data_IF_509844128687
#
_entry.id   IF_509844128687
#
_cell.length_a   1.000
_cell.length_b   1.000
_cell.length_c   1.000
_cell.angle_alpha   90.00
_cell.angle_beta   90.00
_cell.angle_gamma   90.00
#
_symmetry.space_group_name_H-M   'P 1'
#
loop_
_entity.id
_entity.type
_entity.pdbx_description
1 polymer ?
#
# COMPACT_ATOMS: atom_id res chain seq x y z
N UNK A 1 -9.48 26.75 38.49
CA UNK A 1 -8.29 25.67 37.98
C UNK A 1 -9.32 24.73 37.24
N UNK A 2 -8.98 23.86 36.19
CA UNK A 2 -9.30 22.56 35.74
C UNK A 2 -8.84 22.77 34.39
N UNK A 3 -7.30 22.89 33.77
CA UNK A 3 -6.42 22.11 33.18
C UNK A 3 -7.28 21.72 31.73
N UNK A 4 -7.04 22.74 30.37
CA UNK A 4 -6.65 22.75 29.14
C UNK A 4 -6.60 20.77 28.59
N UNK A 5 -7.70 20.54 27.92
CA UNK A 5 -7.95 19.44 26.74
C UNK A 5 -7.10 20.31 25.43
N UNK A 6 -5.71 19.89 26.12
CA UNK A 6 -4.81 19.92 25.10
C UNK A 6 -4.96 19.66 23.02
N UNK A 7 -5.55 20.52 22.45
CA UNK A 7 -5.90 20.05 20.81
C UNK A 7 -4.77 19.45 20.17
N UNK A 8 -3.82 19.42 20.93
CA UNK A 8 -1.80 18.58 20.08
C UNK A 8 -1.98 17.63 19.75
N UNK A 9 -2.63 16.35 20.25
CA UNK A 9 -2.99 15.16 19.64
C UNK A 9 -3.71 15.02 18.32
N UNK A 10 -5.07 15.87 18.37
CA UNK A 10 -6.06 15.79 17.14
C UNK A 10 -4.87 16.44 16.03
N UNK A 11 -4.73 17.48 16.15
CA UNK A 11 -3.81 18.49 15.19
C UNK A 11 -2.57 17.55 14.84
N UNK A 12 -1.84 16.85 15.71
CA UNK A 12 -1.01 16.13 15.03
C UNK A 12 -1.03 14.57 14.10
N UNK A 13 -2.45 14.60 14.26
CA UNK A 13 -3.26 13.17 13.42
C UNK A 13 -3.79 13.83 11.69
N UNK A 14 -3.80 15.48 11.93
CA UNK A 14 -3.93 15.99 10.39
C UNK A 14 -3.10 15.96 9.71
N UNK A 15 -1.81 15.95 10.87
CA UNK A 15 -0.47 16.27 9.48
C UNK A 15 -0.42 15.49 8.13
N UNK A 16 -1.01 14.53 7.44
CA UNK A 16 -0.81 13.83 6.66
C UNK A 16 -2.01 13.82 5.71
N UNK A 17 -3.38 14.12 6.17
CA UNK A 17 -4.80 14.68 5.15
C UNK A 17 -4.13 16.20 4.71
N UNK A 18 -3.15 17.10 5.43
CA UNK A 18 -2.84 18.28 5.04
C UNK A 18 -2.14 18.16 3.77
N UNK A 19 -1.40 17.73 4.07
CA UNK A 19 0.37 17.84 2.72
C UNK A 19 -0.55 17.24 1.36
N UNK A 20 -1.80 16.40 0.92
CA UNK A 20 -2.04 16.92 -0.30
C UNK A 20 -3.31 17.35 -0.47
N UNK A 21 -3.81 18.46 0.32
CA UNK A 21 -4.69 19.42 0.99
C UNK A 21 -3.80 20.38 0.60
N UNK A 22 -2.99 20.70 1.36
CA UNK A 22 -2.21 22.50 1.56
C UNK A 22 -1.53 22.08 -0.25
N UNK A 23 -1.07 21.59 -0.91
CA UNK A 23 -0.62 21.51 -2.22
C UNK A 23 -1.52 21.78 -3.30
N UNK A 24 -2.76 21.37 -2.99
CA UNK A 24 -4.32 21.60 -3.92
C UNK A 24 -4.36 23.30 -3.73
N UNK A 25 -4.10 23.62 -2.21
CA UNK A 25 -5.02 24.87 -2.17
C UNK A 25 -3.69 26.19 -2.49
N UNK A 26 -2.69 25.58 -2.82
CA UNK A 26 -0.91 26.58 -2.91
C UNK A 26 -1.23 26.80 -4.99
N UNK A 27 -1.78 26.11 -5.30
CA UNK A 27 -2.09 26.42 -6.37
C UNK A 27 -0.70 26.29 -8.14
N UNK A 28 0.58 25.76 -7.07
CA UNK A 28 1.64 25.23 -7.87
C UNK A 28 1.75 24.02 -7.96
N UNK A 29 2.17 23.89 -9.26
CA UNK A 29 2.47 22.24 -9.70
C UNK A 29 3.37 21.76 -9.00
N UNK A 30 3.27 20.58 -8.23
CA UNK A 30 4.13 19.74 -7.50
C UNK A 30 5.27 19.24 -8.25
N UNK A 31 6.64 19.97 -7.75
CA UNK A 31 7.78 19.10 -8.21
C UNK A 31 7.65 18.21 -8.81
N UNK A 32 8.26 17.31 -9.69
CA UNK A 32 8.86 15.41 -10.15
C UNK A 32 8.71 14.89 -9.06
N UNK A 33 8.34 13.57 -8.40
CA UNK A 33 8.80 12.41 -7.30
C UNK A 33 10.32 12.62 -7.50
N UNK A 34 10.75 12.64 -8.68
CA UNK A 34 12.43 11.87 -8.84
C UNK A 34 12.96 13.46 -8.42
N UNK A 35 12.73 14.80 -8.69
CA UNK A 35 13.15 16.01 -7.93
C UNK A 35 13.08 15.68 -6.47
N UNK A 36 11.95 15.65 -6.26
CA UNK A 36 11.31 15.50 -4.71
C UNK A 36 12.61 14.73 -3.78
N UNK A 37 12.67 13.25 -4.38
CA UNK A 37 13.42 12.67 -3.78
C UNK A 37 14.75 13.12 -3.74
N UNK A 38 15.21 13.28 -4.92
CA UNK A 38 16.97 14.12 -5.21
C UNK A 38 17.03 15.35 -3.97
N UNK A 39 15.94 15.85 -3.82
CA UNK A 39 16.01 16.82 -2.40
C UNK A 39 16.73 16.61 -1.04
N UNK A 40 16.12 15.45 -0.98
CA UNK A 40 15.67 14.94 0.33
C UNK A 40 16.85 13.58 0.50
N UNK A 41 17.99 13.51 -0.84
CA UNK A 41 19.22 12.33 -0.81
C UNK A 41 19.88 13.89 -0.47
N UNK A 42 20.13 14.75 -1.16
CA UNK A 42 21.15 16.06 -1.02
C UNK A 42 21.37 16.06 0.76
N UNK A 43 20.05 16.46 1.23
CA UNK A 43 19.52 16.31 2.57
C UNK A 43 20.31 15.24 3.51
N UNK A 44 20.45 13.81 3.28
CA UNK A 44 20.16 12.81 3.11
C UNK A 44 22.22 12.15 3.12
N UNK A 45 22.81 13.13 2.41
CA UNK A 45 23.84 12.97 2.08
C UNK A 45 24.83 14.03 3.59
N UNK A 46 24.01 15.06 4.05
CA UNK A 46 24.93 15.40 5.13
C UNK A 46 24.43 14.94 6.61
N UNK A 47 22.98 14.58 6.53
CA UNK A 47 22.07 13.40 7.60
C UNK A 47 22.02 12.02 7.33
N UNK A 48 22.75 11.10 7.55
CA UNK A 48 22.75 9.74 6.96
C UNK A 48 21.50 9.19 7.78
N UNK A 49 20.58 9.47 7.87
CA UNK A 49 19.54 8.74 9.03
C UNK A 49 18.10 9.08 8.38
N UNK A 50 18.13 9.09 6.95
CA UNK A 50 16.63 9.02 6.03
C UNK A 50 17.08 7.42 5.30
N UNK A 51 15.61 6.92 5.51
CA UNK A 51 15.41 5.70 4.55
C UNK A 51 14.07 5.90 4.32
N UNK A 52 13.59 4.85 3.17
CA UNK A 52 12.83 5.04 2.03
C UNK A 52 11.69 3.91 2.09
N UNK A 53 10.66 3.19 2.55
CA UNK A 53 10.11 2.75 2.50
C UNK A 53 9.18 2.96 1.05
N UNK A 54 8.50 2.09 0.28
CA UNK A 54 7.66 2.03 -0.84
C UNK A 54 6.19 1.60 0.02
N UNK A 55 5.17 2.12 -0.42
CA UNK A 55 4.19 1.60 0.21
C UNK A 55 3.11 1.69 -0.81
N UNK A 56 2.31 1.08 -0.90
CA UNK A 56 1.14 1.71 -1.74
C UNK A 56 -0.05 2.13 -0.86
N UNK A 57 0.13 2.59 0.34
CA UNK A 57 0.01 3.74 1.10
C UNK A 57 0.34 5.20 1.49
N UNK A 58 -0.20 6.10 1.64
CA UNK A 58 1.33 7.43 2.26
C UNK A 58 1.09 7.48 3.20
N UNK A 59 1.04 6.55 4.13
CA UNK A 59 1.15 6.06 5.17
C UNK A 59 2.25 4.86 5.63
N UNK A 60 2.52 4.34 6.60
CA UNK A 60 2.75 3.02 7.06
C UNK A 60 1.43 2.42 7.60
N UNK A 61 1.66 0.93 7.09
CA UNK A 61 0.10 0.39 7.06
C UNK A 61 0.43 -0.53 8.53
N UNK A 62 -0.89 -0.51 9.22
CA UNK A 62 -1.28 -0.68 10.59
C UNK A 62 -1.20 -2.55 9.93
N UNK A 63 -0.73 -3.21 10.04
CA UNK A 63 -0.71 -4.53 11.45
C UNK A 63 -0.89 -4.34 12.22
N UNK A 64 -2.22 -5.33 12.54
CA UNK A 64 -2.37 -4.93 14.56
C UNK A 64 -1.90 -6.07 15.08
N UNK A 65 -1.43 -7.35 14.65
CA UNK A 65 -0.95 -8.17 15.11
C UNK A 65 -0.46 -9.37 14.25
N UNK A 66 0.62 -10.09 14.27
CA UNK A 66 1.54 -11.26 13.74
C UNK A 66 1.21 -12.28 14.97
N UNK A 67 1.08 -13.56 14.66
CA UNK A 67 0.80 -15.12 15.60
C UNK A 67 1.99 -14.91 16.28
N UNK A 68 3.55 -14.08 16.37
CA UNK A 68 4.34 -14.88 17.08
C UNK A 68 4.38 -13.25 17.97
N UNK A 69 2.96 -12.23 17.70
CA UNK A 69 3.00 -11.30 19.19
C UNK A 69 4.59 -10.18 19.24
N UNK A 70 5.10 -10.15 18.18
CA UNK A 70 5.79 -9.18 17.74
C UNK A 70 5.51 -7.76 17.24
N UNK A 71 6.41 -7.17 17.46
CA UNK A 71 5.44 -5.52 17.18
C UNK A 71 5.45 -5.46 15.47
N UNK A 72 4.89 -4.43 15.28
CA UNK A 72 4.91 -4.81 13.49
C UNK A 72 6.03 -3.37 12.95
N UNK A 73 6.63 -4.30 12.05
CA UNK A 73 7.49 -3.51 11.32
C UNK A 73 7.15 -3.52 9.83
N UNK A 74 8.51 -2.76 9.30
CA UNK A 74 8.48 -2.59 7.93
C UNK A 74 9.87 -2.74 7.22
N UNK A 75 10.43 -2.66 6.24
CA UNK A 75 11.61 -2.83 4.98
C UNK A 75 11.88 -1.43 4.85
N UNK A 76 12.61 -0.80 5.05
CA UNK A 76 13.11 0.45 4.34
C UNK A 76 14.57 0.55 4.11
N UNK A 77 15.05 1.25 3.00
CA UNK A 77 16.32 1.43 2.20
C UNK A 77 16.86 2.85 2.63
N UNK A 78 18.26 2.85 2.58
CA UNK A 78 19.36 3.87 2.87
C UNK A 78 18.26 4.70 1.66
N UNK A 79 18.21 5.93 2.10
CA UNK A 79 17.40 6.86 0.78
C UNK A 79 18.91 7.42 -0.10
N UNK A 80 19.06 6.51 -1.63
CA UNK A 80 20.38 6.89 -2.40
C UNK A 80 19.76 7.09 -3.37
N UNK A 81 19.47 8.14 -4.13
CA UNK A 81 18.38 8.12 -5.76
C UNK A 81 19.51 7.27 -6.51
N UNK A 82 20.53 7.27 -6.95
CA UNK A 82 21.09 6.25 -7.67
C UNK A 82 20.95 4.48 -7.60
N UNK A 83 20.64 4.76 -6.24
CA UNK A 83 20.30 3.19 -5.66
C UNK A 83 18.89 3.10 -5.84
N UNK A 84 18.40 3.77 -5.72
CA UNK A 84 16.92 3.86 -5.78
C UNK A 84 15.68 3.44 -7.06
N UNK A 85 16.72 3.90 -7.65
CA UNK A 85 16.10 3.69 -9.30
C UNK A 85 16.15 2.14 -10.02
N UNK A 86 16.68 0.96 -8.87
CA UNK A 86 16.97 -0.07 -9.25
C UNK A 86 15.64 -0.73 -8.33
N UNK A 87 15.37 -0.38 -7.25
CA UNK A 87 14.49 -0.57 -6.22
C UNK A 87 13.06 -0.14 -6.30
N UNK A 88 13.11 1.37 -6.90
CA UNK A 88 12.09 1.49 -7.12
C UNK A 88 10.80 0.68 -7.53
N UNK A 89 10.03 0.25 -6.37
CA UNK A 89 8.85 -0.77 -7.04
C UNK A 89 7.82 -0.07 -7.80
N UNK A 90 6.40 -0.86 -7.74
CA UNK A 90 5.18 -0.33 -8.57
C UNK A 90 4.62 0.72 -7.49
N UNK A 91 5.14 0.50 -6.45
CA UNK A 91 3.87 1.22 -5.23
C UNK A 91 3.77 2.78 -5.66
N UNK A 92 2.82 3.20 -5.46
CA UNK A 92 2.09 5.28 -6.12
C UNK A 92 3.18 5.99 -4.77
N UNK A 93 3.24 5.25 -3.67
CA UNK A 93 4.22 6.29 -2.57
C UNK A 93 5.73 5.62 -2.50
N UNK A 94 6.33 6.96 -1.89
CA UNK A 94 8.22 6.46 -1.34
C UNK A 94 7.66 7.67 0.40
N UNK A 95 7.79 6.47 1.05
CA UNK A 95 7.60 7.44 2.77
C UNK A 95 9.03 6.96 2.77
N UNK A 96 9.53 8.83 3.46
CA UNK A 96 10.95 9.00 3.48
C UNK A 96 10.61 9.24 5.01
N UNK A 97 11.75 8.21 5.93
CA UNK A 97 11.35 8.34 7.52
C UNK A 97 12.91 8.34 8.19
N UNK A 98 12.54 8.70 9.13
CA UNK A 98 13.77 8.53 10.08
C UNK A 98 13.87 8.09 11.42
N UNK A 99 14.99 7.37 11.84
CA UNK A 99 14.65 6.52 13.17
C UNK A 99 14.82 7.73 14.22
N UNK A 100 13.67 7.70 15.32
CA UNK A 100 14.12 8.51 16.40
C UNK A 100 14.90 8.49 17.21
N UNK A 101 15.64 9.64 18.03
CA UNK A 101 16.67 9.54 18.80
C UNK A 101 16.27 8.55 20.14
N UNK A 102 15.59 7.65 20.41
CA UNK A 102 15.74 6.62 21.37
C UNK A 102 15.66 5.06 20.52
N UNK A 103 15.79 5.21 19.08
CA UNK A 103 15.35 3.94 18.59
C UNK A 103 16.94 3.39 18.50
N UNK A 104 16.83 2.18 18.94
CA UNK A 104 18.66 1.27 18.85
C UNK A 104 18.68 0.29 17.66
N UNK A 105 19.49 1.13 16.43
CA UNK A 105 20.35 0.92 15.26
C UNK A 105 21.06 -0.34 15.60
N UNK A 106 21.34 -1.64 14.81
CA UNK A 106 22.08 -2.29 15.06
C UNK A 106 22.92 -1.91 13.66
N UNK A 107 24.46 -1.29 13.99
CA UNK A 107 25.09 -0.93 12.92
C UNK A 107 26.65 -1.61 13.66
N UNK A 108 26.63 -2.45 12.28
CA UNK A 108 28.11 -3.41 12.27
C UNK A 108 29.15 -3.25 12.08
N UNK A 109 29.28 -1.67 11.46
CA UNK A 109 30.53 -0.99 11.68
C UNK A 109 31.29 -0.62 13.12
N UNK A 110 29.68 -0.36 13.66
CA UNK A 110 30.78 0.50 15.25
C UNK A 110 30.08 -0.95 16.28
N UNK A 111 29.84 -2.30 15.97
CA UNK A 111 29.60 -3.26 16.82
C UNK A 111 30.53 -3.71 17.19
N UNK A 112 30.97 -3.17 18.42
CA UNK A 112 32.23 -4.03 19.79
C UNK A 112 32.26 -5.41 19.73
N UNK A 113 33.22 -5.96 20.26
CA UNK A 113 33.77 -7.03 21.09
C UNK A 113 32.69 -6.92 22.64
N UNK A 114 32.85 -6.14 22.98
CA UNK A 114 31.96 -5.95 24.09
C UNK A 114 30.48 -5.25 24.02
N UNK A 115 29.63 -4.94 23.28
CA UNK A 115 28.10 -5.56 22.40
C UNK A 115 28.05 -6.68 22.51
N UNK A 116 29.04 -7.48 21.72
CA UNK A 116 28.96 -8.86 21.49
C UNK A 116 28.87 -9.46 22.70
N UNK A 117 29.21 -9.54 23.38
CA UNK A 117 29.57 -10.32 24.86
C UNK A 117 28.08 -9.95 25.65
N UNK A 118 27.82 -8.44 25.68
CA UNK A 118 26.46 -8.38 26.30
C UNK A 118 25.17 -8.93 25.95
N UNK A 119 25.12 -8.90 24.44
CA UNK A 119 24.32 -9.65 23.56
C UNK A 119 24.34 -11.36 24.40
N UNK A 120 25.00 -11.61 24.25
CA UNK A 120 25.27 -13.29 24.41
C UNK A 120 24.90 -13.09 25.74
N UNK A 121 25.56 -12.72 26.65
CA UNK A 121 24.91 -13.00 28.24
C UNK A 121 23.58 -12.44 28.01
N UNK A 122 22.91 -11.87 27.46
CA UNK A 122 21.56 -11.72 27.19
C UNK A 122 20.71 -12.76 26.95
N UNK A 123 20.95 -13.43 26.00
CA UNK A 123 20.30 -14.53 25.01
C UNK A 123 20.55 -15.77 25.89
N UNK A 124 22.29 -15.65 27.08
CA UNK A 124 22.07 -16.39 27.51
C UNK A 124 20.67 -16.93 28.97
N UNK A 125 20.66 -15.39 29.52
CA UNK A 125 20.05 -15.38 30.35
C UNK A 125 18.59 -15.26 30.13
N UNK A 126 18.06 -15.23 28.90
CA UNK A 126 16.74 -15.69 27.87
C UNK A 126 16.50 -17.36 27.96
N UNK A 127 17.59 -18.00 28.02
CA UNK A 127 17.52 -19.64 28.07
C UNK A 127 18.28 -20.19 27.18
N UNK A 128 18.73 -19.19 26.27
CA UNK A 128 19.47 -19.80 24.64
C UNK A 128 20.57 -20.97 24.99
N UNK A 129 20.84 -21.79 24.62
CA UNK A 129 21.90 -23.10 24.69
C UNK A 129 23.54 -22.25 23.55
N UNK A 130 24.12 -22.30 25.54
CA UNK A 130 25.43 -22.19 25.69
C UNK A 130 26.42 -22.79 24.48
N UNK A 131 25.91 -23.78 23.89
CA UNK A 131 27.02 -24.93 22.74
C UNK A 131 26.58 -24.30 21.44
N UNK A 132 25.24 -24.36 21.29
CA UNK A 132 24.91 -23.14 20.03
C UNK A 132 25.97 -21.66 19.95
N UNK A 133 25.99 -21.08 21.13
CA UNK A 133 26.71 -20.02 20.56
C UNK A 133 27.86 -19.75 20.54
N UNK A 134 28.74 -20.89 21.66
CA UNK A 134 30.26 -20.99 21.30
C UNK A 134 30.23 -21.70 19.77
N UNK A 135 29.59 -22.46 19.10
CA UNK A 135 29.55 -22.99 17.88
C UNK A 135 29.60 -21.93 17.12
N UNK A 136 28.66 -21.44 17.39
CA UNK A 136 28.50 -19.58 16.26
C UNK A 136 29.81 -18.75 16.03
N UNK A 137 30.12 -18.66 17.71
CA UNK A 137 31.48 -18.09 17.72
C UNK A 137 32.91 -18.67 16.52
N UNK A 138 32.54 -19.99 16.55
CA UNK A 138 33.83 -20.55 15.99
C UNK A 138 33.85 -20.26 14.57
N UNK A 139 32.68 -20.41 13.74
CA UNK A 139 32.50 -20.08 12.69
C UNK A 139 32.20 -18.76 12.13
N UNK A 140 32.49 -17.89 13.05
CA UNK A 140 32.94 -16.17 12.45
C UNK A 140 33.98 -16.19 12.50
N UNK A 141 34.93 -16.92 13.46
CA UNK A 141 36.75 -16.47 12.92
C UNK A 141 36.93 -16.47 11.43
N UNK A 142 36.54 -17.15 10.75
CA UNK A 142 36.74 -17.34 9.44
C UNK A 142 36.95 -16.01 8.58
N UNK A 143 35.75 -15.01 8.95
CA UNK A 143 35.65 -13.78 8.34
C UNK A 143 36.10 -12.44 8.58
N UNK A 144 36.75 -11.72 8.07
CA UNK A 144 37.54 -10.37 8.51
C UNK A 144 36.55 -8.94 9.01
N UNK A 145 34.91 -9.60 9.06
CA UNK A 145 34.44 -8.30 10.45
C UNK A 145 34.05 -9.89 10.93
N UNK A 146 34.79 -10.20 12.61
CA UNK A 146 34.56 -11.04 13.06
C UNK A 146 32.90 -10.45 14.23
N UNK A 147 32.43 -9.11 14.80
CA UNK A 147 31.73 -9.10 15.46
C UNK A 147 30.31 -9.13 15.28
N UNK A 148 30.27 -8.20 13.73
CA UNK A 148 28.94 -8.57 13.18
C UNK A 148 28.42 -9.34 12.86
N UNK A 149 29.60 -10.50 11.94
CA UNK A 149 29.30 -11.74 11.39
C UNK A 149 28.45 -12.30 12.64
N UNK A 150 29.63 -12.25 13.58
CA UNK A 150 29.36 -13.07 14.66
C UNK A 150 27.64 -12.82 15.49
N UNK A 151 27.03 -11.54 15.81
CA UNK A 151 25.68 -11.58 16.24
C UNK A 151 24.71 -12.01 15.06
N UNK A 152 25.31 -11.78 13.63
CA UNK A 152 24.38 -12.61 12.77
C UNK A 152 24.50 -14.02 12.47
N UNK A 153 25.55 -14.58 13.07
CA UNK A 153 25.68 -16.00 12.87
C UNK A 153 25.26 -16.43 14.33
N UNK A 154 25.15 -15.85 15.48
CA UNK A 154 24.74 -16.48 16.24
C UNK A 154 23.02 -16.14 16.61
N UNK A 155 22.16 -15.21 16.07
CA UNK A 155 20.92 -15.07 15.99
C UNK A 155 20.49 -16.23 14.92
N UNK A 156 21.16 -16.03 13.54
CA UNK A 156 20.74 -17.29 12.58
C UNK A 156 20.87 -18.74 13.44
N UNK A 157 21.68 -18.74 13.74
CA UNK A 157 22.32 -20.80 14.06
C UNK A 157 21.01 -20.67 15.85
N UNK A 158 20.82 -20.23 16.87
CA UNK A 158 20.00 -19.92 17.17
C UNK A 158 18.77 -19.96 17.36
N UNK A 159 17.78 -19.14 15.77
CA UNK A 159 16.90 -19.52 15.13
C UNK A 159 16.54 -20.58 14.84
N UNK A 160 17.70 -21.24 14.50
CA UNK A 160 17.76 -22.89 13.83
C UNK A 160 17.64 -24.02 15.10
N UNK A 161 18.58 -23.52 16.39
CA UNK A 161 18.22 -24.72 16.98
C UNK A 161 17.38 -24.67 17.89
N UNK A 162 16.86 -25.83 17.96
CA UNK A 162 15.35 -25.75 18.98
C UNK A 162 15.77 -25.75 20.09
N UNK A 163 15.32 -24.61 20.88
CA UNK A 163 15.19 -23.93 22.13
C UNK A 163 14.32 -23.11 21.62
N UNK A 164 13.13 -22.81 22.69
CA UNK A 164 12.92 -23.21 24.06
C UNK A 164 11.38 -23.02 24.33
N UNK A 165 11.50 -24.04 25.14
CA UNK A 165 9.53 -24.56 25.08
C UNK A 165 9.06 -26.03 24.60
N UNK A 166 8.60 -27.13 25.64
CA UNK A 166 8.18 -28.11 25.34
C UNK A 166 6.49 -27.76 25.40
N UNK A 167 5.54 -26.91 25.48
CA UNK A 167 4.70 -26.76 25.22
C UNK A 167 4.36 -25.13 24.04
N UNK A 168 5.88 -24.97 23.11
CA UNK A 168 5.03 -24.42 21.74
C UNK A 168 5.60 -25.17 21.05
N UNK A 169 4.39 -25.58 20.29
CA UNK A 169 4.29 -26.21 18.81
C UNK A 169 4.09 -25.52 18.00
N UNK A 170 4.96 -24.78 17.36
CA UNK A 170 5.34 -24.24 15.69
C UNK A 170 5.13 -25.04 15.15
N UNK A 171 3.66 -24.74 14.01
CA UNK A 171 3.33 -25.86 12.82
C UNK A 171 4.60 -25.95 12.08
N UNK A 172 5.34 -27.19 11.20
CA UNK A 172 6.16 -27.05 10.93
C UNK A 172 6.78 -26.43 9.91
N UNK A 173 7.82 -25.98 9.56
CA UNK A 173 8.14 -24.73 8.52
C UNK A 173 7.86 -25.53 7.33
N UNK A 174 6.90 -24.29 6.65
CA UNK A 174 6.77 -24.15 4.63
C UNK A 174 8.15 -23.50 4.77
N UNK A 175 9.10 -24.43 3.58
CA UNK A 175 10.15 -23.63 2.85
C UNK A 175 10.06 -22.35 2.19
N UNK A 176 9.36 -21.45 3.45
CA UNK A 176 9.65 -19.70 2.83
C UNK A 176 10.30 -18.90 2.40
N UNK A 177 10.61 -18.94 1.87
CA UNK A 177 12.11 -17.66 1.24
C UNK A 177 11.89 -16.65 1.24
N UNK A 178 12.08 -15.82 2.17
CA UNK A 178 12.05 -14.39 2.21
C UNK A 178 10.87 -13.41 2.02
N UNK A 179 10.59 -12.35 2.37
CA UNK A 179 9.68 -11.67 2.58
C UNK A 179 8.32 -11.08 3.16
N UNK A 180 8.52 -10.93 4.92
CA UNK A 180 7.70 -10.56 5.46
C UNK A 180 6.79 -11.85 6.24
N UNK A 181 6.41 -12.20 7.62
CA UNK A 181 6.41 -11.33 8.55
C UNK A 181 7.77 -11.73 9.33
N UNK A 182 8.73 -10.54 9.93
CA UNK A 182 9.57 -11.27 10.87
C UNK A 182 9.72 -12.35 11.29
N UNK A 183 10.91 -13.19 10.22
CA UNK A 183 11.77 -14.07 10.62
C UNK A 183 12.32 -14.07 11.60
N UNK A 184 12.94 -16.03 12.43
CA UNK A 184 13.07 -15.76 13.55
C UNK A 184 14.44 -15.48 14.24
N UNK A 185 14.96 -14.51 13.50
CA UNK A 185 16.79 -13.89 13.46
C UNK A 185 15.64 -12.27 13.62
N UNK A 186 14.99 -11.71 12.94
CA UNK A 186 14.71 -10.21 13.12
C UNK A 186 13.56 -10.40 14.75
N UNK A 187 12.95 -11.31 15.34
CA UNK A 187 12.44 -11.89 16.41
C UNK A 187 13.12 -11.62 18.02
N UNK A 188 14.64 -12.31 17.38
CA UNK A 188 16.03 -12.38 18.63
C UNK A 188 16.11 -11.17 18.50
N UNK A 189 16.86 -10.48 17.55
CA UNK A 189 17.25 -9.16 17.54
C UNK A 189 16.77 -8.01 18.33
N UNK A 190 15.01 -8.19 18.15
CA UNK A 190 14.45 -6.92 18.33
C UNK A 190 13.39 -7.26 19.77
N UNK A 191 13.11 -8.43 19.92
CA UNK A 191 12.44 -8.81 21.39
C UNK A 191 13.52 -9.23 22.69
N UNK A 192 14.55 -9.54 22.08
CA UNK A 192 15.61 -10.48 23.27
C UNK A 192 16.66 -9.22 23.26
N UNK A 193 16.83 -8.74 22.04
CA UNK A 193 18.62 -7.77 22.19
C UNK A 193 18.28 -6.14 21.93
N UNK A 194 16.64 -5.99 22.07
CA UNK A 194 16.55 -4.80 22.21
C UNK A 194 16.67 -4.09 20.62
N UNK A 195 17.26 -4.36 19.02
CA UNK A 195 17.04 -3.64 18.25
C UNK A 195 16.01 -3.07 17.54
N UNK A 196 16.12 -2.25 16.82
CA UNK A 196 14.37 -1.44 16.49
C UNK A 196 14.89 -1.13 15.15
N UNK A 197 15.82 -1.42 14.11
CA UNK A 197 16.78 -1.70 12.92
C UNK A 197 17.46 -2.26 12.66
N UNK A 198 16.63 -3.33 12.09
CA UNK A 198 18.11 -4.80 12.10
C UNK A 198 17.84 -4.74 10.31
N UNK A 199 18.80 -5.10 9.71
CA UNK A 199 19.19 -5.01 8.20
C UNK A 199 18.59 -7.21 8.21
N UNK A 200 18.18 -6.92 6.61
CA UNK A 200 18.04 -8.07 6.05
C UNK A 200 18.93 -8.17 4.94
N UNK A 201 19.65 -9.15 4.81
CA UNK A 201 20.88 -9.99 3.80
C UNK A 201 20.47 -10.91 2.84
N UNK A 202 19.76 -10.44 1.85
CA UNK A 202 19.12 -11.73 1.03
C UNK A 202 20.18 -12.08 0.34
N UNK A 203 21.71 -11.90 0.88
CA UNK A 203 22.63 -12.33 0.56
C UNK A 203 24.11 -12.49 1.34
N UNK A 204 25.05 -13.26 1.94
CA UNK A 204 25.61 -13.51 3.32
C UNK A 204 26.94 -12.77 3.29
N UNK A 205 26.84 -11.62 3.19
CA UNK A 205 28.13 -10.86 3.54
C UNK A 205 27.47 -9.31 4.09
N UNK A 206 27.94 -8.94 5.44
CA UNK A 206 27.49 -7.59 5.56
C UNK A 206 29.15 -6.80 5.08
N UNK A 207 28.63 -6.49 3.61
CA UNK A 207 29.41 -5.09 3.03
C UNK A 207 28.80 -4.06 2.86
N UNK A 208 29.26 -2.78 3.37
CA UNK A 208 29.35 -1.69 3.41
C UNK A 208 29.11 -1.61 1.43
N UNK A 209 29.74 -2.27 0.96
CA UNK A 209 29.43 -2.56 -0.95
C UNK A 209 28.66 -2.93 -1.26
N UNK A 210 27.61 -3.52 -0.15
CA UNK A 210 26.15 -3.83 -1.24
C UNK A 210 25.46 -2.96 -1.03
N UNK A 211 24.36 -2.05 -2.13
CA UNK A 211 24.13 -0.61 -2.10
C UNK A 211 23.20 -0.57 -1.86
N UNK A 212 22.54 -1.74 -1.55
CA UNK A 212 20.59 -2.01 -1.54
C UNK A 212 19.89 -3.30 -0.44
N UNK A 213 21.03 -2.74 0.59
CA UNK A 213 20.51 -3.43 2.00
C UNK A 213 19.00 -2.87 2.62
N UNK A 214 18.07 -3.45 2.89
CA UNK A 214 16.67 -3.83 3.49
C UNK A 214 17.50 -3.23 4.81
N UNK A 215 16.79 -2.43 5.61
CA UNK A 215 16.40 -2.37 7.09
C UNK A 215 15.61 -2.39 7.75
N UNK A 216 14.74 -3.23 8.90
CA UNK A 216 13.58 -3.84 9.12
C UNK A 216 13.34 -2.58 10.25
N UNK A 217 12.39 -1.53 10.16
CA UNK A 217 12.39 -0.65 11.34
C UNK A 217 10.67 -1.65 12.22
N UNK A 218 11.06 -0.93 13.82
CA UNK A 218 9.83 -0.66 13.97
C UNK A 218 8.74 0.37 13.78
N UNK A 219 7.73 -0.12 13.60
CA UNK A 219 6.60 1.31 13.33
C UNK A 219 6.61 2.73 14.22
N UNK A 220 6.86 2.03 15.85
CA UNK A 220 6.43 2.89 16.72
C UNK A 220 8.24 3.64 17.10
N UNK A 221 8.95 3.09 16.13
CA UNK A 221 10.79 3.94 16.91
C UNK A 221 10.96 4.64 15.54
N UNK A 222 10.43 5.15 14.62
CA UNK A 222 10.21 5.92 14.00
C UNK A 222 9.54 7.34 13.12
N UNK A 223 10.10 8.06 12.89
CA UNK A 223 9.33 9.40 12.49
C UNK A 223 9.20 9.12 10.68
N UNK A 224 7.71 9.91 10.42
CA UNK A 224 7.98 10.14 8.80
C UNK A 224 8.22 11.82 8.52
N UNK A 225 9.69 11.39 7.68
CA UNK A 225 10.20 12.83 7.27
C UNK A 225 9.76 13.80 5.96
N UNK A 226 8.60 12.69 5.32
CA UNK A 226 8.15 12.80 3.87
C UNK A 226 7.44 11.94 3.11
N UNK A 227 6.65 11.63 2.42
CA UNK A 227 5.45 11.41 1.64
C UNK A 227 5.73 11.66 0.34
N UNK A 228 6.46 11.02 -0.54
CA UNK A 228 6.50 11.65 -2.18
C UNK A 228 5.54 10.47 -2.45
N UNK A 229 4.43 11.12 -3.52
CA UNK A 229 3.70 10.70 -4.24
C UNK A 229 4.49 10.04 -5.87
N UNK A 230 5.64 8.96 -6.21
CA UNK A 230 5.64 8.55 -7.62
C UNK A 230 4.67 8.69 -8.43
N UNK A 231 3.07 9.01 -8.45
CA UNK A 231 2.19 9.22 -9.74
C UNK A 231 3.01 10.07 -10.27
N UNK A 232 4.02 10.24 -11.50
CA UNK A 232 4.27 10.95 -13.10
C UNK A 232 2.73 11.17 -13.77
N UNK A 233 1.97 12.24 -14.10
CA UNK A 233 0.85 12.29 -14.79
C UNK A 233 0.98 11.28 -15.54
N UNK A 234 2.26 11.02 -16.37
CA UNK A 234 2.26 9.89 -17.52
C UNK A 234 1.88 8.65 -17.44
N UNK A 235 1.73 8.37 -16.15
CA UNK A 235 0.69 6.72 -16.39
C UNK A 235 -0.42 6.02 -16.22
N UNK A 236 -1.62 7.01 -16.95
CA UNK A 236 -1.89 6.88 -17.51
C UNK A 236 -2.57 6.33 -18.56
N UNK A 237 -1.60 7.29 -19.75
CA UNK A 237 -1.72 7.55 -21.40
C UNK A 237 -0.68 6.11 -21.64
N UNK A 238 0.28 5.88 -21.23
CA UNK A 238 1.40 4.71 -21.65
C UNK A 238 0.59 3.20 -21.56
N UNK A 239 -0.27 3.23 -22.58
CA UNK A 239 -0.73 2.05 -22.36
C UNK A 239 -0.31 1.42 -23.99
N UNK A 240 0.20 0.16 -24.03
CA UNK A 240 0.78 -0.35 -25.30
C UNK A 240 -0.02 -0.23 -26.52
N UNK A 241 0.11 0.19 -27.57
CA UNK A 241 -1.13 0.19 -28.53
C UNK A 241 -1.80 -1.39 -28.53
N UNK A 242 -3.44 -1.08 -28.67
CA UNK A 242 -4.51 -1.86 -28.71
C UNK A 242 -4.98 -2.39 -27.24
N UNK A 243 -4.55 -1.11 -26.57
CA UNK A 243 -5.32 -1.50 -25.13
C UNK A 243 -6.70 -0.70 -25.36
N UNK A 244 -7.34 -0.99 -24.33
CA UNK A 244 -8.51 0.05 -24.30
C UNK A 244 -8.61 1.25 -23.91
N UNK A 245 -7.70 1.66 -23.18
CA UNK A 245 -7.10 3.28 -22.97
C UNK A 245 -6.78 4.04 -24.78
N UNK A 246 -6.24 2.79 -25.76
CA UNK A 246 -6.10 3.74 -26.90
C UNK A 246 -7.46 3.78 -28.21
N UNK A 247 -8.53 2.90 -27.06
CA UNK A 247 -10.04 3.28 -27.69
C UNK A 247 -10.81 4.47 -27.33
N UNK A 248 -10.06 5.24 -26.31
CA UNK A 248 -10.13 6.63 -25.14
C UNK A 248 -9.86 7.64 -26.41
N UNK A 249 -8.60 7.66 -27.17
CA UNK A 249 -7.84 8.84 -27.04
C UNK A 249 -8.02 8.81 -28.50
N UNK A 250 -8.94 8.42 -29.40
CA UNK A 250 -9.61 8.72 -30.80
C UNK A 250 -10.98 9.45 -31.05
N UNK A 251 -11.16 10.55 -30.67
CA UNK A 251 -11.73 11.61 -31.32
C UNK A 251 -12.76 12.90 -31.03
N UNK A 252 -13.29 12.19 -29.90
CA UNK A 252 -14.00 13.80 -29.06
C UNK A 252 -13.98 14.72 -28.56
N UNK A 253 -13.62 15.71 -28.54
CA UNK A 253 -13.30 16.92 -27.77
C UNK A 253 -14.39 16.77 -26.01
N UNK A 254 -14.27 16.24 -25.34
CA UNK A 254 -15.02 15.93 -24.53
C UNK A 254 -15.20 17.62 -23.62
N UNK A 255 -17.02 17.58 -23.62
CA UNK A 255 -17.16 19.07 -22.37
C UNK A 255 -16.44 18.65 -21.12
N UNK A 256 -15.78 19.92 -21.10
CA UNK A 256 -14.82 20.19 -19.31
C UNK A 256 -16.00 20.42 -18.58
N UNK A 257 -15.65 19.69 -17.41
CA UNK A 257 -16.32 20.14 -15.84
C UNK A 257 -15.50 19.92 -15.10
N UNK A 258 -14.20 19.53 -15.48
CA UNK A 258 -12.93 19.04 -14.34
C UNK A 258 -13.21 19.95 -13.08
N UNK A 259 -13.06 19.51 -11.68
CA UNK A 259 -12.53 20.04 -10.37
C UNK A 259 -14.01 20.14 -9.58
N UNK A 260 -15.08 20.57 -11.04
CA UNK A 260 -16.39 21.03 -10.58
C UNK A 260 -17.58 20.48 -9.31
N UNK A 261 -18.36 21.44 -8.62
CA UNK A 261 -18.48 20.79 -7.64
C UNK A 261 -20.09 20.28 -7.83
N UNK A 262 -20.35 19.09 -7.57
CA UNK A 262 -21.34 18.51 -7.80
C UNK A 262 -22.40 17.97 -6.41
N UNK A 263 -22.12 18.26 -5.12
CA UNK A 263 -22.02 17.63 -3.97
C UNK A 263 -23.47 18.18 -3.71
N UNK A 264 -23.70 17.11 -2.78
CA UNK A 264 -25.52 17.02 -3.02
C UNK A 264 -26.62 17.26 -3.94
N UNK A 265 -26.19 17.10 -4.64
CA UNK A 265 -27.21 17.87 -6.11
C UNK A 265 -28.29 16.12 -6.53
N UNK A 266 -29.14 16.79 -7.31
CA UNK A 266 -30.06 15.46 -7.80
C UNK A 266 -29.69 15.40 -9.38
N UNK A 267 -29.89 14.51 -10.58
CA UNK A 267 -30.05 14.17 -11.68
C UNK A 267 -30.52 15.31 -12.30
N UNK A 268 -31.54 16.27 -12.08
CA UNK A 268 -31.85 17.37 -12.87
C UNK A 268 -30.88 18.60 -12.43
N UNK A 269 -30.51 18.57 -11.34
CA UNK A 269 -29.45 20.11 -11.07
C UNK A 269 -28.49 19.91 -12.11
N UNK A 270 -27.54 18.64 -11.86
CA UNK A 270 -26.46 18.24 -12.55
C UNK A 270 -26.68 18.10 -13.91
N UNK A 271 -27.95 17.82 -14.62
CA UNK A 271 -27.89 17.65 -16.28
C UNK A 271 -28.07 19.09 -16.61
N UNK A 272 -28.42 20.15 -15.72
CA UNK A 272 -28.88 21.23 -16.26
C UNK A 272 -27.87 22.00 -16.33
N UNK A 273 -26.86 21.65 -15.25
CA UNK A 273 -25.88 22.36 -14.71
C UNK A 273 -24.66 22.24 -16.36
N UNK A 274 -24.67 20.82 -16.39
CA UNK A 274 -24.11 20.68 -17.58
C UNK A 274 -24.25 20.65 -19.03
N UNK A 275 -25.42 21.33 -19.45
CA UNK A 275 -26.09 21.58 -20.19
C UNK A 275 -27.03 20.40 -20.99
N UNK A 276 -27.62 19.47 -20.14
CA UNK A 276 -27.94 18.21 -20.75
C UNK A 276 -29.70 18.62 -20.35
N UNK A 277 -30.44 17.68 -21.22
CA UNK A 277 -31.90 17.56 -21.33
C UNK A 277 -31.87 17.13 -19.65
N UNK A 278 -33.10 17.59 -18.69
CA UNK A 278 -33.82 16.66 -17.92
C UNK A 278 -34.07 15.39 -18.21
N UNK A 279 -34.69 15.15 -19.46
CA UNK A 279 -35.02 14.08 -19.49
C UNK A 279 -34.65 13.13 -20.21
N UNK A 280 -33.12 13.11 -20.40
CA UNK A 280 -31.92 12.61 -21.15
C UNK A 280 -31.04 12.00 -20.04
N UNK A 281 -31.79 10.50 -19.80
CA UNK A 281 -30.96 9.84 -18.83
C UNK A 281 -29.69 9.68 -19.29
N UNK A 282 -28.84 9.80 -20.81
CA UNK A 282 -27.41 10.20 -21.14
C UNK A 282 -26.80 11.12 -20.65
N UNK A 283 -25.42 11.06 -19.83
CA UNK A 283 -24.37 11.91 -19.97
C UNK A 283 -23.33 11.22 -21.15
N UNK A 284 -22.95 11.79 -22.44
CA UNK A 284 -22.04 11.62 -23.08
C UNK A 284 -20.52 12.06 -23.03
N UNK A 285 -19.53 11.76 -22.99
CA UNK A 285 -18.31 12.61 -23.36
C UNK A 285 -18.13 14.04 -22.50
N UNK A 286 -18.46 13.69 -21.32
CA UNK A 286 -18.00 14.81 -20.09
C UNK A 286 -17.00 14.55 -19.15
N UNK A 287 -15.95 15.02 -19.52
CA UNK A 287 -14.91 15.03 -18.65
C UNK A 287 -15.23 15.73 -16.84
N UNK A 288 -15.82 15.22 -15.86
CA UNK A 288 -15.92 15.21 -14.86
C UNK A 288 -14.61 15.27 -13.78
N UNK A 289 -12.82 15.21 -14.13
CA UNK A 289 -12.06 14.47 -13.21
C UNK A 289 -11.64 15.87 -12.36
N UNK A 290 -11.48 15.59 -11.25
CA UNK A 290 -11.53 15.80 -9.96
C UNK A 290 -12.33 16.40 -9.77
N UNK A 291 -13.47 16.87 -9.71
CA UNK A 291 -15.32 17.04 -9.43
C UNK A 291 -15.44 16.42 -8.09
N UNK A 292 -16.37 16.78 -7.26
CA UNK A 292 -16.85 16.57 -5.91
C UNK A 292 -17.72 16.32 -6.30
N UNK A 293 -19.03 15.00 -6.55
CA UNK A 293 -20.50 14.63 -6.97
C UNK A 293 -20.59 14.09 -5.27
N UNK A 294 -19.85 14.24 -3.91
CA UNK A 294 -19.98 13.74 -2.65
C UNK A 294 -21.57 13.77 -1.85
N UNK A 295 -22.27 13.03 -2.04
CA UNK A 295 -23.77 12.85 -1.07
C UNK A 295 -24.68 12.77 -2.94
N UNK A 296 -24.33 13.38 -3.52
CA UNK A 296 -25.06 13.41 -5.01
C UNK A 296 -26.04 12.24 -5.32
N UNK A 297 -27.03 12.58 -5.40
CA UNK A 297 -27.72 11.59 -6.37
C UNK A 297 -28.03 11.55 -8.29
N UNK A 298 -27.27 10.50 -8.40
CA UNK A 298 -27.33 10.73 -9.89
C UNK A 298 -27.88 8.83 -10.17
N UNK A 299 -28.92 8.89 -9.95
CA UNK A 299 -29.46 7.38 -9.92
C UNK A 299 -30.19 7.29 -11.47
N UNK A 300 -29.50 5.81 -12.19
CA UNK A 300 -30.40 5.88 -13.21
C UNK A 300 -30.20 6.25 -14.22
N UNK A 301 -28.62 6.68 -14.25
CA UNK A 301 -28.44 7.45 -15.41
C UNK A 301 -27.12 6.36 -16.23
N UNK A 302 -27.24 6.37 -17.72
CA UNK A 302 -26.04 6.13 -18.62
C UNK A 302 -25.12 7.25 -19.02
N UNK A 303 -24.00 6.62 -18.28
CA UNK A 303 -22.66 7.52 -18.51
C UNK A 303 -21.60 6.68 -19.76
N UNK A 304 -21.16 7.50 -20.91
CA UNK A 304 -20.88 7.50 -21.80
C UNK A 304 -19.74 7.98 -22.27
N UNK A 305 -18.40 7.41 -22.30
CA UNK A 305 -17.63 8.00 -22.54
C UNK A 305 -16.70 9.23 -21.55
N UNK A 306 -17.21 8.97 -20.76
CA UNK A 306 -17.28 9.48 -19.69
C UNK A 306 -15.87 9.56 -18.37
N UNK A 307 -15.44 11.00 -18.03
CA UNK A 307 -13.94 10.95 -17.15
C UNK A 307 -14.36 11.34 -15.96
N UNK A 308 -13.66 10.50 -14.47
CA UNK A 308 -14.21 10.83 -13.30
C UNK A 308 -12.81 10.38 -12.18
N UNK A 309 -11.75 10.58 -13.24
CA UNK A 309 -10.27 10.55 -12.43
C UNK A 309 -9.80 11.06 -11.47
N UNK A 310 -9.59 10.73 -10.46
CA UNK A 310 -9.96 11.57 -8.97
C UNK A 310 -10.18 12.25 -8.73
N UNK A 311 -11.82 11.74 -9.26
CA UNK A 311 -12.82 12.67 -8.72
C UNK A 311 -13.74 11.64 -7.61
N UNK A 312 -14.00 12.72 -6.68
CA UNK A 312 -15.03 11.92 -5.14
C UNK A 312 -16.41 12.04 -5.48
N UNK A 313 -16.76 10.49 -5.58
CA UNK A 313 -17.78 10.43 -5.72
C UNK A 313 -18.87 9.20 -4.40
N UNK A 314 -18.15 9.88 -3.29
CA UNK A 314 -18.41 9.32 -1.68
C UNK A 314 -19.64 9.58 -1.41
N UNK A 315 -20.27 8.32 -1.01
CA UNK A 315 -21.73 8.28 -0.63
C UNK A 315 -22.73 8.94 -1.59
N UNK A 316 -22.60 8.80 -3.24
CA UNK A 316 -23.47 8.93 -4.36
C UNK A 316 -24.26 7.93 -4.29
N UNK A 317 -24.99 8.43 -5.39
CA UNK A 317 -26.74 7.19 -5.02
C UNK A 317 -26.62 7.32 -6.34
N UNK A 318 -26.54 5.91 -7.04
CA UNK A 318 -26.11 5.37 -8.81
C UNK A 318 -27.11 4.42 -8.92
N UNK A 319 -27.84 3.98 -7.65
CA UNK A 319 -28.87 2.88 -8.34
C UNK A 319 -29.27 2.80 -9.68
N UNK A 320 -29.10 1.81 -10.22
CA UNK A 320 -29.41 1.23 -11.76
C UNK A 320 -28.92 2.57 -13.34
N UNK A 321 -27.68 3.07 -12.54
CA UNK A 321 -26.82 3.68 -13.61
C UNK A 321 -25.70 2.44 -14.41
N UNK A 322 -25.53 2.94 -15.41
CA UNK A 322 -24.81 2.44 -16.54
C UNK A 322 -23.82 3.23 -16.91
N UNK A 323 -22.66 2.67 -16.85
CA UNK A 323 -20.92 3.46 -17.02
C UNK A 323 -20.70 2.32 -18.24
N UNK A 324 -20.77 2.89 -19.48
CA UNK A 324 -20.10 2.52 -20.91
C UNK A 324 -18.60 3.87 -21.07
N UNK A 325 -17.74 2.21 -21.07
CA UNK A 325 -16.36 3.16 -21.19
C UNK A 325 -15.82 4.22 -20.76
N UNK A 326 -15.81 4.31 -19.25
CA UNK A 326 -15.46 5.44 -18.10
C UNK A 326 -14.50 5.02 -17.89
N UNK A 327 -13.52 6.44 -17.46
CA UNK A 327 -12.04 6.28 -16.62
C UNK A 327 -12.64 6.56 -15.31
N UNK A 328 -12.30 5.84 -14.40
CA UNK A 328 -12.56 6.06 -12.87
C UNK A 328 -11.41 6.10 -12.08
N UNK A 329 -10.07 5.96 -12.88
CA UNK A 329 -8.95 5.76 -12.04
C UNK A 329 -8.39 6.80 -10.89
N UNK A 330 -8.35 5.96 -10.02
CA UNK A 330 -8.17 6.86 -8.78
C UNK A 330 -9.65 7.62 -8.18
N UNK A 331 -10.40 7.57 -8.31
CA UNK A 331 -11.94 8.20 -7.87
C UNK A 331 -11.83 7.83 -6.38
N UNK A 332 -12.15 8.39 -5.67
CA UNK A 332 -12.99 8.24 -4.35
C UNK A 332 -14.72 7.65 -4.87
N UNK A 333 -14.84 6.36 -4.12
CA UNK A 333 -16.74 6.36 -4.21
C UNK A 333 -16.82 5.25 -3.09
N UNK A 334 -16.24 5.90 -2.05
CA UNK A 334 -16.56 5.12 -0.21
C UNK A 334 -18.06 5.32 -0.11
N UNK A 335 -18.72 4.08 0.50
CA UNK A 335 -19.73 4.23 1.22
C UNK A 335 -20.94 4.95 0.05
N UNK A 336 -20.25 4.76 -1.33
CA UNK A 336 -21.77 4.65 -2.37
C UNK A 336 -22.74 3.93 -2.68
N UNK A 337 -23.50 4.11 -2.63
CA UNK A 337 -24.98 3.37 -3.02
C UNK A 337 -25.35 2.82 -4.45
N UNK A 338 -24.33 1.93 -4.92
CA UNK A 338 -24.63 1.64 -6.50
C UNK A 338 -25.06 0.01 -6.57
N UNK A 339 -25.97 -0.14 -6.09
CA UNK A 339 -26.89 -1.73 -6.18
C UNK A 339 -27.49 -1.46 -7.73
N UNK A 340 -27.13 -2.72 -8.55
CA UNK A 340 -28.32 -2.81 -9.87
C UNK A 340 -27.49 -2.27 -10.86
N UNK A 341 -25.73 -1.90 -10.68
CA UNK A 341 -25.23 -0.63 -11.93
C UNK A 341 -24.10 -1.78 -12.98
N UNK A 342 -24.72 -1.23 -14.43
CA UNK A 342 -23.73 -1.75 -14.88
C UNK A 342 -22.57 -0.91 -15.42
N UNK A 343 -21.04 -1.66 -15.25
CA UNK A 343 -19.86 -1.10 -15.88
C UNK A 343 -19.08 -1.86 -17.01
N UNK A 344 -18.92 -1.25 -17.85
CA UNK A 344 -18.59 -1.91 -19.45
C UNK A 344 -17.41 -0.99 -20.07
N UNK A 345 -16.83 -2.01 -19.94
CA UNK A 345 -15.12 -1.44 -20.72
C UNK A 345 -14.69 -0.02 -19.63
N UNK A 346 -14.97 -0.59 -18.63
CA UNK A 346 -14.52 0.92 -17.50
C UNK A 346 -13.17 0.59 -16.63
N UNK A 347 -12.23 1.74 -16.99
CA UNK A 347 -11.04 1.73 -15.97
C UNK A 347 -11.45 1.93 -14.56
N UNK A 348 -11.15 1.60 -13.30
CA UNK A 348 -11.20 1.58 -11.89
C UNK A 348 -9.55 1.72 -11.27
N UNK A 349 -8.72 1.53 -11.89
CA UNK A 349 -7.68 1.11 -11.44
C UNK A 349 -7.07 2.30 -10.55
N UNK A 350 -7.02 1.76 -9.15
CA UNK A 350 -6.42 2.38 -8.43
C UNK A 350 -7.67 3.26 -7.26
N UNK A 351 -9.23 3.00 -7.77
CA UNK A 351 -10.48 3.50 -7.29
C UNK A 351 -10.26 3.17 -5.81
N UNK A 352 -10.78 4.16 -4.69
CA UNK A 352 -11.12 3.21 -3.62
C UNK A 352 -12.62 3.22 -3.33
N UNK A 353 -13.10 2.03 -3.11
CA UNK A 353 -14.99 1.64 -2.89
C UNK A 353 -14.63 1.41 -2.11
N UNK A 354 -14.38 1.52 -0.63
CA UNK A 354 -14.27 0.94 0.63
C UNK A 354 -15.95 1.35 0.88
N UNK A 355 -16.09 0.59 1.63
CA UNK A 355 -17.80 0.12 1.99
C UNK A 355 -18.78 0.71 1.00
N UNK A 356 -18.52 -0.04 -0.43
CA UNK A 356 -19.64 0.62 -1.47
C UNK A 356 -20.34 -0.41 -1.33
N UNK A 357 -21.62 0.08 -1.42
CA UNK A 357 -22.57 -0.98 -1.72
C UNK A 357 -22.83 -1.80 -3.47
N UNK A 358 -22.16 -2.63 -4.16
CA UNK A 358 -22.60 -3.05 -5.28
C UNK A 358 -23.01 -4.47 -5.86
N UNK A 359 -23.87 -4.43 -5.28
CA UNK A 359 -24.97 -5.41 -4.86
C UNK A 359 -25.83 -5.80 -6.56
N UNK A 360 -25.89 -7.10 -6.59
CA UNK A 360 -26.58 -7.44 -8.39
C UNK A 360 -26.15 -6.70 -9.08
N UNK A 361 -25.25 -5.69 -9.32
CA UNK A 361 -24.11 -5.20 -10.29
C UNK A 361 -23.18 -6.07 -11.15
N UNK A 362 -23.20 -5.89 -12.93
CA UNK A 362 -22.45 -6.15 -13.12
C UNK A 362 -21.69 -5.64 -14.22
N UNK A 363 -20.33 -6.47 -14.25
CA UNK A 363 -19.32 -5.62 -14.95
C UNK A 363 -18.55 -6.28 -16.12
N UNK A 364 -18.58 -6.20 -17.24
CA UNK A 364 -17.90 -6.87 -18.43
C UNK A 364 -16.88 -5.79 -18.77
N UNK A 365 -15.27 -6.48 -18.84
CA UNK A 365 -14.16 -5.80 -19.58
C UNK A 365 -13.46 -4.88 -18.53
N UNK A 366 -13.74 -4.73 -17.15
CA UNK A 366 -13.05 -3.83 -16.50
C UNK A 366 -12.03 -4.32 -15.54
N UNK A 367 -11.53 -2.50 -15.60
CA UNK A 367 -9.87 -2.85 -14.73
C UNK A 367 -9.94 -2.26 -13.35
N UNK A 368 -10.05 -3.39 -12.20
CA UNK A 368 -9.85 -2.68 -11.23
C UNK A 368 -8.85 -2.94 -10.17
N UNK A 369 -7.47 -2.65 -11.17
CA UNK A 369 -6.25 -3.65 -10.93
C UNK A 369 -5.99 -1.94 -9.47
N UNK A 370 -5.06 -2.44 -8.53
CA UNK A 370 -4.93 -2.36 -7.57
C UNK A 370 -6.04 -1.59 -6.64
N UNK A 371 -7.36 -1.83 -6.95
CA UNK A 371 -8.51 -0.95 -6.48
C UNK A 371 -8.65 -1.38 -4.62
N UNK A 372 -8.67 -0.72 -4.16
CA UNK A 372 -9.14 -0.25 -2.60
C UNK A 372 -11.00 -1.44 -2.47
N UNK A 373 -11.25 -2.48 -1.85
CA UNK A 373 -12.27 -3.29 -2.18
C UNK A 373 -12.55 -3.56 -0.85
N UNK A 374 -12.10 -3.36 0.31
CA UNK A 374 -12.81 -3.65 1.91
C UNK A 374 -14.20 -3.12 2.28
N UNK A 375 -14.50 -4.19 2.43
CA UNK A 375 -16.13 -4.33 2.85
C UNK A 375 -16.86 -3.81 1.71
N UNK A 376 -16.59 -3.81 0.62
CA UNK A 376 -17.13 -3.88 -0.48
C UNK A 376 -18.50 -4.93 -0.80
N UNK A 377 -19.56 -4.55 -0.59
CA UNK A 377 -20.43 -5.70 -0.93
C UNK A 377 -20.76 -6.17 -2.48
N UNK A 378 -20.47 -7.20 -2.54
CA UNK A 378 -20.54 -7.91 -4.00
C UNK A 378 -21.76 -8.86 -4.03
N UNK A 379 -22.27 -8.99 -3.07
CA UNK A 379 -23.69 -9.98 -3.21
C UNK A 379 -24.56 -9.52 -4.81
N UNK A 380 -24.70 -11.23 -5.16
CA UNK A 380 -25.23 -11.14 -6.62
C UNK A 380 -24.56 -10.59 -7.83
N UNK A 381 -23.34 -9.97 -7.86
CA UNK A 381 -22.66 -9.08 -8.57
C UNK A 381 -21.86 -9.91 -9.40
N UNK A 382 -22.03 -9.62 -11.07
CA UNK A 382 -21.36 -10.59 -11.83
C UNK A 382 -19.97 -10.13 -12.70
N UNK A 383 -19.16 -10.75 -13.18
CA UNK A 383 -17.71 -10.31 -13.37
C UNK A 383 -17.18 -10.90 -14.40
N UNK A 384 -17.13 -10.28 -15.68
CA UNK A 384 -16.97 -11.13 -16.47
C UNK A 384 -15.65 -10.48 -17.57
N UNK A 385 -14.43 -10.99 -17.57
CA UNK A 385 -13.39 -10.35 -17.94
C UNK A 385 -13.12 -8.88 -16.97
N UNK A 386 -13.37 -9.28 -16.01
CA UNK A 386 -12.54 -8.19 -15.35
C UNK A 386 -11.48 -8.65 -14.68
N UNK A 387 -10.13 -7.16 -14.30
CA UNK A 387 -8.74 -7.22 -13.89
C UNK A 387 -8.65 -6.77 -12.34
N UNK A 388 -8.95 -8.15 -11.49
CA UNK A 388 -8.74 -7.29 -9.98
C UNK A 388 -6.77 -7.53 -9.58
N UNK A 389 -6.25 -7.73 -11.04
CA UNK A 389 -4.58 -8.05 -10.07
C UNK A 389 -4.00 -6.82 -9.48
N UNK A 390 -3.94 -7.30 -8.19
CA UNK A 390 -3.06 -6.29 -6.87
C UNK A 390 -4.19 -5.83 -5.87
N UNK A 391 -6.07 -5.74 -6.81
CA UNK A 391 -6.57 -5.45 -5.47
C UNK A 391 -6.75 -6.53 -4.10
N UNK A 392 -7.25 -6.12 -3.08
CA UNK A 392 -7.73 -6.57 -2.00
C UNK A 392 -9.08 -7.21 -1.72
N UNK A 393 -9.38 -8.67 -2.43
CA UNK A 393 -10.36 -8.98 -2.03
C UNK A 393 -10.88 -10.01 -0.90
N UNK A 394 -10.15 -9.65 -0.13
CA UNK A 394 -10.19 -10.79 1.43
C UNK A 394 -11.28 -9.71 2.10
N UNK A 395 -11.59 -8.85 2.74
CA UNK A 395 -12.84 -8.45 3.43
C UNK A 395 -13.79 -8.09 2.60
N UNK A 396 -14.03 -7.80 1.31
CA UNK A 396 -15.11 -8.03 0.27
C UNK A 396 -16.31 -9.08 0.75
N UNK A 397 -17.49 -8.46 0.74
CA UNK A 397 -19.01 -9.36 1.22
C UNK A 397 -19.27 -9.36 -0.17
N UNK A 398 -20.13 -11.08 0.46
CA UNK A 398 -21.23 -11.23 -0.93
C UNK A 398 -20.52 -11.86 -1.87
N UNK A 399 -18.95 -12.44 -1.68
CA UNK A 399 -18.53 -12.68 -2.93
C UNK A 399 -19.07 -14.28 -3.61
N UNK A 400 -19.19 -14.88 -2.73
CA UNK A 400 -20.54 -16.30 -2.22
C UNK A 400 -21.10 -16.57 -3.58
N UNK A 401 -22.12 -15.06 -3.62
CA UNK A 401 -22.97 -15.33 -3.96
C UNK A 401 -22.73 -14.87 -5.94
N UNK A 402 -21.36 -13.57 -5.98
CA UNK A 402 -20.78 -13.34 -7.14
C UNK A 402 -20.56 -14.36 -8.03
N UNK A 403 -20.71 -14.03 -9.38
CA UNK A 403 -20.47 -15.03 -10.31
C UNK A 403 -18.78 -14.39 -10.90
N UNK A 404 -17.87 -15.64 -11.63
CA UNK A 404 -16.52 -14.70 -12.05
C UNK A 404 -16.42 -15.90 -13.54
N UNK A 405 -16.05 -14.92 -14.51
CA UNK A 405 -15.85 -16.41 -15.58
C UNK A 405 -14.84 -16.32 -15.75
N UNK A 406 -13.80 -17.48 -17.21
CA UNK A 406 -13.06 -17.43 -16.84
C UNK A 406 -11.62 -16.86 -17.22
N UNK A 407 -12.06 -15.47 -17.65
CA UNK A 407 -11.17 -14.69 -18.28
C UNK A 407 -10.51 -13.79 -17.32
N UNK A 408 -11.87 -13.43 -16.04
CA UNK A 408 -11.37 -12.60 -14.65
C UNK A 408 -10.38 -13.38 -14.09
N UNK A 409 -9.16 -12.12 -13.88
CA UNK A 409 -8.12 -11.72 -13.38
C UNK A 409 -8.30 -11.68 -12.00
N UNK A 410 -7.78 -12.91 -10.90
CA UNK A 410 -8.11 -12.61 -9.73
C UNK A 410 -6.53 -12.14 -9.07
N UNK A 411 -6.84 -11.48 -7.91
CA UNK A 411 -5.21 -10.77 -7.13
C UNK A 411 -4.55 -12.55 -6.72
N UNK A 412 -3.34 -11.95 -6.53
CA UNK A 412 -2.06 -12.98 -6.41
C UNK A 412 -2.95 -13.89 -4.59
N UNK A 413 -2.57 -15.08 -5.22
CA UNK A 413 -3.28 -15.92 -3.94
C UNK A 413 -4.78 -16.01 -3.91
N UNK A 414 -5.31 -15.16 -4.53
CA UNK A 414 -6.85 -15.02 -4.33
C UNK A 414 -7.12 -16.70 -5.09
N UNK A 415 -7.96 -17.53 -4.63
CA UNK A 415 -8.55 -19.14 -5.51
C UNK A 415 -10.01 -18.73 -5.09
N UNK A 416 -11.15 -19.49 -6.00
CA UNK A 416 -12.57 -19.25 -5.82
C UNK A 416 -12.82 -20.42 -5.25
N UNK A 417 -12.05 -21.54 -5.67
CA UNK A 417 -12.16 -23.33 -5.05
C UNK A 417 -11.69 -23.38 -4.12
N UNK A 418 -11.06 -22.95 -3.49
CA UNK A 418 -10.55 -22.69 -2.02
C UNK A 418 -11.24 -22.12 -0.74
N UNK A 419 -12.18 -20.87 -2.05
CA UNK A 419 -13.30 -20.25 -1.10
C UNK A 419 -14.89 -20.73 -1.51
N UNK A 420 -14.65 -22.12 -2.07
CA UNK A 420 -16.26 -22.27 -2.15
C UNK A 420 -17.23 -21.69 -3.41
N UNK A 421 -16.35 -20.83 -3.90
CA UNK A 421 -17.08 -19.78 -4.97
C UNK A 421 -17.50 -20.56 -6.11
N UNK A 422 -18.37 -20.59 -6.97
CA UNK A 422 -18.82 -20.70 -8.26
C UNK A 422 -18.01 -19.99 -9.68
N UNK A 423 -17.88 -20.44 -10.26
CA UNK A 423 -17.20 -20.01 -11.82
C UNK A 423 -18.34 -19.87 -12.58
N UNK A 424 -19.05 -19.15 -13.41
CA UNK A 424 -19.72 -18.82 -14.24
C UNK A 424 -19.14 -19.58 -15.34
N UNK A 425 -20.04 -20.72 -16.05
CA UNK A 425 -19.59 -21.48 -17.57
C UNK A 425 -19.17 -20.49 -18.74
#
# INVERSE_FOLDING_TARGET
>A
MSSNHSLSPLIKSLTLLEISRHKKELGVKPTPWQEQLAALEQQNKTDKNLFVHFSDYPRMGLYLKNQYKTPIGFYAYFLDRKKMMRFATSRPFAVVIRPKPTARLLDFTTYSAENLKQDVEKLAAWGFSQKAIEYARRGARDNQNLHGSMIWNITRLLAGADSVDPDFQPAAPKKDRGGGPTGKWSYLLWKVLGYDGVVDDGFQIIHHLEPNQAVFFNTTQVEIVSVVEKKDESSILDAPKGSILSLFEKDKKLLDFQGSDFRNMVNKQILKAIGFSENNMIIEGVDFSGSDFTGANLQRINFINCRFAKADLSKIELYKSLFTRCLLGGAKIREAKMDNCGFVQCVLNSADLFATNLRNSSFSGVHLRNAYLQDVDFFGAAFYDVDFTGSNLEDAIGLREATFDAKTKLPKGFDLATRKMIAAP
#
